data_IF_460765352618
#
_entry.id   IF_460765352618
#
_cell.length_a   1.000
_cell.length_b   1.000
_cell.length_c   1.000
_cell.angle_alpha   90.00
_cell.angle_beta   90.00
_cell.angle_gamma   90.00
#
_symmetry.space_group_name_H-M   'P 1'
#
loop_
_entity.id
_entity.type
_entity.pdbx_description
1 polymer ?
#
# COMPACT_ATOMS: atom_id res chain seq x y z
N UNK A 1 -14.12 -2.36 37.63
CA UNK A 1 -13.28 -3.56 37.24
C UNK A 1 -13.09 -3.60 35.73
N UNK A 2 -11.88 -2.95 35.99
CA UNK A 2 -10.85 -2.64 34.01
C UNK A 2 -10.99 -3.79 33.96
N UNK A 3 -11.71 -4.46 32.89
CA UNK A 3 -11.01 -5.72 31.84
C UNK A 3 -9.20 -5.30 31.61
N UNK A 4 -8.47 -6.13 32.39
CA UNK A 4 -7.15 -6.48 31.64
C UNK A 4 -7.45 -6.91 30.62
N UNK A 5 -6.91 -5.71 29.09
CA UNK A 5 -7.10 -6.12 27.76
C UNK A 5 -6.23 -7.07 28.37
N UNK A 6 -6.20 -7.92 27.53
CA UNK A 6 -5.10 -8.92 27.01
C UNK A 6 -3.59 -8.47 26.58
N UNK A 7 -2.78 -8.46 27.15
CA UNK A 7 -1.32 -7.51 26.26
C UNK A 7 -0.73 -8.49 25.97
N UNK A 8 -1.34 -9.72 25.48
CA UNK A 8 -0.66 -10.98 24.28
C UNK A 8 -0.32 -10.39 22.65
N UNK A 9 0.30 -10.51 21.97
CA UNK A 9 0.81 -10.73 20.94
C UNK A 9 -0.44 -11.02 20.33
N UNK A 10 -1.09 -10.59 19.01
CA UNK A 10 -2.05 -10.38 18.39
C UNK A 10 -1.62 -11.94 17.97
N UNK A 11 -2.52 -13.00 18.13
CA UNK A 11 -1.96 -14.62 17.52
C UNK A 11 -2.14 -14.64 16.09
N UNK A 12 -2.44 -13.21 15.62
CA UNK A 12 -2.78 -12.59 14.14
C UNK A 12 -1.86 -11.93 13.11
N UNK A 13 -0.22 -11.58 13.99
CA UNK A 13 0.33 -11.09 13.73
C UNK A 13 1.19 -11.01 12.58
N UNK A 14 1.36 -12.28 11.95
CA UNK A 14 2.18 -12.26 10.75
C UNK A 14 1.17 -12.09 9.55
N UNK A 15 -0.06 -12.46 9.37
CA UNK A 15 -0.87 -12.20 8.54
C UNK A 15 -1.35 -10.46 8.29
N UNK A 16 -1.58 -10.14 9.40
CA UNK A 16 -1.52 -8.89 9.73
C UNK A 16 -0.86 -8.31 8.50
N UNK A 17 1.07 -8.90 9.17
CA UNK A 17 2.27 -8.24 8.72
C UNK A 17 2.54 -8.05 7.09
N UNK A 18 2.22 -9.49 6.33
CA UNK A 18 2.40 -9.06 5.37
C UNK A 18 1.33 -8.37 4.84
N UNK A 19 -0.37 -8.25 4.75
CA UNK A 19 -0.86 -7.68 4.39
C UNK A 19 -0.54 -5.75 4.48
N UNK A 20 -0.18 -5.59 5.79
CA UNK A 20 -0.01 -4.58 5.76
C UNK A 20 1.41 -3.87 5.34
N UNK A 21 2.05 -4.53 5.36
CA UNK A 21 3.41 -4.44 4.70
C UNK A 21 3.33 -4.55 3.00
N UNK A 22 2.82 -5.62 2.72
CA UNK A 22 2.31 -5.29 0.77
C UNK A 22 1.28 -3.82 0.77
N UNK A 23 1.09 -3.96 1.13
CA UNK A 23 0.09 -2.26 1.29
C UNK A 23 0.99 -1.26 1.25
N UNK A 24 1.78 -1.44 1.86
CA UNK A 24 3.01 -0.06 2.16
C UNK A 24 4.07 -0.38 1.18
N UNK A 25 3.92 -0.92 0.72
CA UNK A 25 5.36 -1.80 -0.38
C UNK A 25 4.38 -0.80 -1.57
N UNK A 26 3.17 -1.38 -2.04
CA UNK A 26 2.29 -0.77 -3.16
C UNK A 26 2.26 1.11 -2.81
N UNK A 27 2.41 1.33 -1.66
CA UNK A 27 2.03 3.16 -1.89
C UNK A 27 3.56 3.76 -1.56
N UNK A 28 4.46 2.96 -1.24
CA UNK A 28 5.66 3.36 -1.29
C UNK A 28 6.30 3.57 -2.78
N UNK A 29 5.96 2.47 -4.01
CA UNK A 29 6.35 2.49 -5.17
C UNK A 29 5.48 3.43 -5.71
N UNK A 30 4.08 3.19 -5.78
CA UNK A 30 3.53 4.39 -6.30
C UNK A 30 3.76 5.66 -5.93
N UNK A 31 4.32 6.62 -4.88
CA UNK A 31 4.40 7.42 -4.61
C UNK A 31 6.15 7.70 -5.25
N UNK A 32 6.57 6.67 -5.17
CA UNK A 32 8.42 6.92 -6.03
C UNK A 32 8.22 7.06 -7.46
N UNK A 33 7.05 6.31 -8.29
CA UNK A 33 6.66 6.06 -9.65
C UNK A 33 6.43 7.57 -9.88
N UNK A 34 5.20 8.61 -8.88
CA UNK A 34 4.35 9.81 -9.18
C UNK A 34 6.08 10.93 -9.17
N UNK A 35 7.14 10.33 -8.10
CA UNK A 35 7.77 11.68 -7.84
C UNK A 35 8.86 11.00 -8.94
N UNK A 36 9.10 10.14 -9.69
CA UNK A 36 10.26 9.73 -10.51
C UNK A 36 9.53 10.57 -11.94
N UNK A 37 8.09 10.23 -12.65
CA UNK A 37 7.60 10.74 -13.76
C UNK A 37 7.70 12.24 -13.65
N UNK A 38 7.77 13.12 -12.43
CA UNK A 38 7.51 14.43 -12.66
C UNK A 38 8.91 15.32 -12.28
N UNK A 39 9.96 14.23 -11.62
CA UNK A 39 11.18 14.74 -11.40
C UNK A 39 11.73 14.54 -13.20
N UNK A 40 11.62 13.50 -13.71
CA UNK A 40 12.27 13.18 -15.08
C UNK A 40 11.78 14.33 -16.26
N UNK A 41 10.03 15.02 -16.06
CA UNK A 41 9.79 15.64 -16.69
C UNK A 41 10.00 16.97 -16.70
N UNK A 42 10.69 17.53 -15.35
CA UNK A 42 11.86 18.48 -15.28
C UNK A 42 12.24 18.92 -15.07
N UNK A 43 13.89 18.04 -15.22
CA UNK A 43 15.27 17.55 -15.48
C UNK A 43 15.69 18.16 -16.20
N UNK A 44 16.35 19.23 -16.15
CA UNK A 44 17.66 20.01 -17.15
C UNK A 44 18.95 19.61 -16.67
N UNK A 45 19.79 18.91 -17.33
CA UNK A 45 21.13 18.94 -16.84
C UNK A 45 21.96 20.64 -17.40
N UNK A 46 21.09 21.53 -18.33
CA UNK A 46 21.76 22.86 -18.07
C UNK A 46 20.95 23.40 -17.26
N UNK A 47 19.85 23.56 -16.70
CA UNK A 47 18.92 24.20 -15.95
C UNK A 47 19.41 24.87 -14.66
N UNK A 48 18.65 25.29 -14.02
CA UNK A 48 18.94 25.91 -12.71
C UNK A 48 19.32 25.34 -11.76
N UNK A 49 19.74 25.49 -10.34
CA UNK A 49 20.25 24.72 -9.53
C UNK A 49 19.10 23.51 -9.11
N UNK A 50 17.93 23.69 -9.11
CA UNK A 50 16.87 23.03 -8.99
C UNK A 50 16.74 22.03 -10.23
N UNK A 51 16.18 22.14 -11.33
CA UNK A 51 16.59 21.44 -12.55
C UNK A 51 17.60 20.57 -12.63
N UNK A 52 18.19 20.70 -12.37
CA UNK A 52 19.96 20.27 -12.66
C UNK A 52 19.50 19.44 -11.22
N UNK A 53 19.49 19.45 -10.19
CA UNK A 53 19.27 18.31 -9.10
C UNK A 53 17.81 17.21 -9.53
N UNK A 54 16.94 17.75 -10.25
CA UNK A 54 16.04 16.73 -11.05
C UNK A 54 16.21 15.79 -11.78
N UNK A 55 17.61 16.41 -12.37
CA UNK A 55 18.25 15.64 -13.30
C UNK A 55 19.06 14.68 -12.83
N UNK A 56 19.92 14.79 -11.63
CA UNK A 56 20.98 13.93 -11.39
C UNK A 56 19.98 13.32 -10.04
N UNK A 57 18.72 14.01 -9.70
CA UNK A 57 18.15 12.35 -8.90
C UNK A 57 17.29 11.33 -9.61
N UNK A 58 17.26 11.82 -11.57
CA UNK A 58 16.58 10.42 -12.61
C UNK A 58 17.69 10.25 -13.27
N UNK A 59 19.07 10.61 -13.11
CA UNK A 59 19.93 10.53 -13.95
C UNK A 59 21.34 10.26 -13.11
N UNK A 60 21.08 9.20 -12.22
CA UNK A 60 22.28 8.56 -11.24
C UNK A 60 22.92 7.28 -11.36
N UNK A 61 23.75 6.73 -10.65
CA UNK A 61 24.15 5.43 -10.30
C UNK A 61 23.10 4.17 -9.83
N UNK A 62 22.38 5.00 -8.69
CA UNK A 62 21.25 4.27 -7.80
C UNK A 62 20.62 3.95 -9.36
N UNK A 63 20.04 4.60 -10.02
CA UNK A 63 18.82 4.69 -11.05
C UNK A 63 19.28 3.37 -12.06
N UNK A 64 21.02 4.04 -12.42
CA UNK A 64 21.64 2.75 -13.38
C UNK A 64 21.45 1.64 -12.99
N UNK A 65 22.04 1.31 -11.63
CA UNK A 65 22.03 -0.24 -10.86
C UNK A 65 20.88 -0.54 -10.83
N UNK A 66 19.80 -0.28 -10.42
CA UNK A 66 18.05 -0.41 -10.44
C UNK A 66 18.26 -0.93 -11.88
N UNK A 67 18.52 -0.38 -12.99
CA UNK A 67 18.04 -0.16 -14.65
C UNK A 67 18.57 -1.58 -15.33
N UNK A 68 20.06 -1.97 -15.02
CA UNK A 68 20.96 -2.84 -14.69
C UNK A 68 20.10 -4.45 -14.53
N UNK A 69 19.37 -3.87 -12.82
CA UNK A 69 19.28 -5.53 -12.48
C UNK A 69 17.92 -5.12 -11.85
N UNK A 70 17.10 -5.55 -12.05
CA UNK A 70 15.62 -4.68 -11.70
C UNK A 70 14.96 -5.83 -11.15
N UNK A 71 15.01 -7.05 -11.48
CA UNK A 71 14.81 -8.34 -10.45
C UNK A 71 15.13 -8.28 -9.54
N UNK A 72 16.82 -7.66 -8.81
CA UNK A 72 17.46 -7.58 -7.77
C UNK A 72 16.77 -6.87 -7.17
N UNK A 73 16.42 -5.36 -7.37
CA UNK A 73 16.36 -4.46 -6.80
C UNK A 73 15.10 -4.44 -6.43
N UNK A 74 14.18 -5.32 -7.18
CA UNK A 74 12.54 -5.45 -6.56
C UNK A 74 12.44 -6.79 -5.42
N UNK A 75 13.38 -7.62 -5.63
CA UNK A 75 13.44 -8.54 -4.72
C UNK A 75 13.82 -8.39 -3.20
N UNK A 76 14.94 -7.35 -3.37
CA UNK A 76 15.52 -6.53 -2.23
C UNK A 76 14.56 -5.70 -1.34
N UNK A 77 14.02 -4.28 -2.58
CA UNK A 77 12.61 -3.69 -1.85
C UNK A 77 10.94 -4.60 -1.49
N UNK A 78 11.08 -6.00 -2.06
CA UNK A 78 10.08 -6.54 -1.77
C UNK A 78 10.08 -7.32 -0.44
N UNK A 79 11.22 -7.43 -0.01
CA UNK A 79 11.83 -8.71 1.19
C UNK A 79 12.29 -8.11 2.15
N UNK A 80 12.93 -7.20 1.69
CA UNK A 80 12.77 -6.34 2.85
C UNK A 80 11.77 -5.39 3.50
N UNK A 81 10.93 -5.11 2.68
CA UNK A 81 9.90 -4.35 2.96
C UNK A 81 8.94 -5.31 4.03
N UNK A 82 8.51 -6.48 3.70
CA UNK A 82 8.10 -7.42 4.03
C UNK A 82 8.98 -8.01 5.60
N UNK A 83 9.93 -7.91 5.50
CA UNK A 83 10.86 -7.71 6.68
C UNK A 83 10.75 -6.80 7.84
N UNK A 84 10.38 -5.60 7.44
CA UNK A 84 10.65 -4.75 7.94
C UNK A 84 9.22 -4.59 8.60
N UNK A 85 8.01 -4.72 7.69
CA UNK A 85 6.44 -5.29 8.67
C UNK A 85 6.68 -6.10 9.34
N UNK A 86 7.21 -7.16 9.11
CA UNK A 86 7.01 -8.07 10.67
C UNK A 86 7.92 -7.57 11.94
N UNK A 87 8.93 -7.14 11.48
CA UNK A 87 9.68 -6.27 12.60
C UNK A 87 8.76 -5.35 13.40
N UNK A 88 8.47 -4.59 12.74
CA UNK A 88 7.33 -3.46 13.00
C UNK A 88 6.14 -4.31 13.90
N UNK A 89 5.20 -4.98 12.98
CA UNK A 89 4.31 -5.91 13.93
C UNK A 89 5.02 -6.86 15.21
N UNK A 90 6.02 -7.11 15.36
CA UNK A 90 6.56 -8.17 16.48
C UNK A 90 7.06 -7.21 17.48
N UNK A 91 7.42 -6.22 17.32
CA UNK A 91 8.10 -5.33 18.16
C UNK A 91 8.44 -4.16 18.63
N UNK A 92 7.18 -3.65 17.74
CA UNK A 92 7.01 -1.82 18.11
C UNK A 92 5.16 -2.23 18.25
N UNK A 93 4.52 -2.90 17.32
CA UNK A 93 3.07 -3.20 17.78
C UNK A 93 3.05 -3.94 19.18
N UNK A 94 3.49 -5.12 19.37
CA UNK A 94 3.20 -6.73 19.65
C UNK A 94 4.17 -6.60 21.59
N UNK A 95 5.60 -5.24 21.28
CA UNK A 95 6.08 -5.32 22.51
C UNK A 95 6.10 -3.93 22.96
N UNK A 96 4.87 -3.13 23.82
CA UNK A 96 5.04 -2.06 24.68
C UNK A 96 6.29 -1.66 25.32
N UNK A 97 6.81 -2.95 25.65
CA UNK A 97 8.16 -2.49 26.27
C UNK A 97 9.30 -2.00 25.30
N UNK A 98 9.33 -2.73 24.08
CA UNK A 98 10.54 -2.02 23.06
C UNK A 98 10.10 -0.67 22.51
N UNK A 99 8.76 -0.53 22.81
CA UNK A 99 8.19 0.76 21.96
C UNK A 99 8.68 2.19 22.48
N UNK A 100 9.66 2.29 23.66
CA UNK A 100 9.96 3.24 24.19
C UNK A 100 10.38 4.70 23.05
N UNK A 101 10.91 4.13 21.88
CA UNK A 101 11.94 5.16 21.10
C UNK A 101 11.22 5.39 20.26
N UNK A 102 10.35 5.20 19.72
CA UNK A 102 8.78 5.15 18.99
C UNK A 102 8.22 6.38 19.48
N UNK A 103 7.90 5.92 20.91
CA UNK A 103 6.53 7.17 21.35
C UNK A 103 5.14 6.44 21.31
N UNK A 104 4.30 6.72 22.06
CA UNK A 104 2.92 6.90 21.86
C UNK A 104 2.20 7.78 20.85
N UNK A 105 1.28 7.26 20.47
CA UNK A 105 0.38 8.53 19.11
C UNK A 105 -0.22 8.15 18.08
N UNK A 106 -0.91 8.23 16.90
CA UNK A 106 -1.47 7.46 16.20
C UNK A 106 -0.62 6.65 15.52
N UNK A 107 -0.94 5.59 14.85
CA UNK A 107 -0.30 4.85 13.96
C UNK A 107 0.71 5.66 12.62
N UNK A 108 0.04 6.31 12.25
CA UNK A 108 0.71 6.42 10.93
C UNK A 108 2.25 7.36 11.54
N UNK A 109 1.96 7.97 12.67
CA UNK A 109 2.98 8.68 13.32
C UNK A 109 3.98 7.94 13.78
N UNK A 110 3.76 6.68 14.67
CA UNK A 110 4.21 5.36 14.84
C UNK A 110 5.40 5.05 14.42
N UNK A 111 4.34 4.65 12.74
CA UNK A 111 4.76 3.80 11.87
C UNK A 111 6.14 4.71 11.03
N UNK A 112 5.75 6.20 11.21
CA UNK A 112 6.98 7.00 10.35
C UNK A 112 8.51 7.01 11.22
N UNK A 113 8.02 7.35 12.74
CA UNK A 113 9.09 7.33 13.29
C UNK A 113 10.41 6.21 13.21
N UNK A 114 9.16 4.55 13.09
CA UNK A 114 9.96 3.07 13.07
C UNK A 114 10.56 3.37 11.74
N UNK A 115 10.09 3.72 10.54
CA UNK A 115 10.64 3.94 9.39
C UNK A 115 12.16 4.62 9.00
N UNK A 116 12.67 5.74 9.82
CA UNK A 116 13.90 6.18 10.29
C UNK A 116 14.92 4.77 10.68
N UNK A 117 14.96 3.79 11.14
CA UNK A 117 15.23 2.44 10.87
C UNK A 117 15.56 1.77 9.91
N UNK A 118 14.56 1.62 9.23
CA UNK A 118 14.59 0.97 7.86
C UNK A 118 15.50 1.81 6.47
N UNK A 119 14.91 3.31 6.99
CA UNK A 119 15.94 3.95 5.79
C UNK A 119 17.49 4.37 6.73
N UNK A 120 17.64 4.34 7.82
CA UNK A 120 19.09 4.59 7.99
C UNK A 120 20.05 3.51 7.71
N UNK A 121 19.52 1.71 7.88
CA UNK A 121 19.51 0.79 7.29
C UNK A 121 19.97 0.94 5.66
N UNK A 122 18.97 1.44 5.09
CA UNK A 122 19.20 1.74 3.70
C UNK A 122 20.46 2.69 3.14
N UNK A 123 20.51 3.37 3.82
CA UNK A 123 21.60 4.40 3.56
C UNK A 123 22.91 3.89 3.74
N UNK A 124 22.97 3.33 4.99
CA UNK A 124 24.21 2.24 5.62
C UNK A 124 24.96 1.72 5.13
N UNK A 125 23.69 0.57 4.67
CA UNK A 125 23.74 -0.71 4.72
C UNK A 125 23.61 -0.95 3.08
N UNK A 126 22.45 -0.56 2.55
CA UNK A 126 22.12 -1.18 0.94
C UNK A 126 23.17 -0.37 -0.43
N UNK A 127 23.00 1.14 0.17
CA UNK A 127 23.69 2.37 -0.84
C UNK A 127 25.36 1.92 -0.94
N UNK A 128 25.79 1.78 0.19
CA UNK A 128 26.98 1.13 0.11
C UNK A 128 27.44 -0.21 -0.60
N UNK A 129 26.34 -1.04 -0.42
CA UNK A 129 26.55 -2.92 -1.03
C UNK A 129 26.24 -2.69 -2.47
N UNK A 130 25.21 -1.99 -2.61
CA UNK A 130 25.17 -1.76 -4.01
C UNK A 130 26.09 -1.64 -5.43
N UNK A 131 27.47 -0.67 -4.81
CA UNK A 131 28.29 -0.40 -5.54
C UNK A 131 29.51 0.17 -4.93
N UNK A 132 30.72 -0.11 -5.20
CA UNK A 132 32.13 0.59 -4.79
C UNK A 132 31.97 2.45 -4.52
N UNK A 133 31.42 2.91 -3.68
CA UNK A 133 31.49 4.22 -3.78
C UNK A 133 30.20 4.92 -4.12
N UNK A 134 29.04 3.97 -3.75
CA UNK A 134 27.68 4.38 -4.30
C UNK A 134 27.56 5.78 -3.25
N UNK A 135 27.66 5.58 -1.86
CA UNK A 135 27.42 6.47 -0.95
C UNK A 135 28.03 8.02 -1.67
N UNK A 136 29.01 8.46 -1.72
CA UNK A 136 29.87 9.56 -2.09
C UNK A 136 29.19 9.80 -3.25
N UNK A 137 28.28 9.15 -4.63
CA UNK A 137 28.03 9.49 -5.55
C UNK A 137 26.52 9.88 -5.10
N UNK A 138 25.71 9.16 -4.53
CA UNK A 138 24.24 9.23 -4.00
C UNK A 138 24.27 10.66 -3.43
N UNK A 139 25.53 11.53 -2.62
CA UNK A 139 25.91 12.17 -1.99
C UNK A 139 26.04 13.56 -2.77
N UNK A 140 26.54 13.00 -3.80
CA UNK A 140 27.28 14.47 -4.70
C UNK A 140 25.97 14.45 -5.77
N UNK A 141 24.91 13.91 -6.07
CA UNK A 141 23.77 14.00 -6.80
C UNK A 141 22.72 15.16 -6.65
N UNK A 142 23.01 15.83 -4.87
CA UNK A 142 22.69 16.84 -3.94
C UNK A 142 22.09 15.93 -2.77
N UNK A 143 21.18 16.86 -2.03
CA UNK A 143 20.23 16.45 -1.16
C UNK A 143 19.52 15.39 -1.87
N UNK A 144 18.76 16.03 -3.03
CA UNK A 144 17.50 15.07 -3.30
C UNK A 144 17.68 13.52 -3.11
N UNK A 145 18.67 12.67 -3.21
CA UNK A 145 18.57 11.27 -3.24
C UNK A 145 18.36 10.90 -1.89
N UNK A 146 18.99 11.21 -0.56
CA UNK A 146 18.96 11.00 0.56
C UNK A 146 17.71 11.79 1.15
N UNK A 147 17.16 12.52 0.64
CA UNK A 147 15.78 12.97 1.02
C UNK A 147 14.51 12.44 0.57
N UNK A 148 14.76 12.24 -0.76
CA UNK A 148 13.53 11.56 -1.42
C UNK A 148 13.54 10.40 -0.87
N UNK A 149 14.74 9.55 -0.51
CA UNK A 149 14.24 8.28 -0.08
C UNK A 149 14.09 8.35 1.23
N UNK A 150 14.21 9.29 2.72
CA UNK A 150 13.56 9.31 3.45
C UNK A 150 12.06 9.57 3.63
N UNK A 151 11.50 10.25 2.54
CA UNK A 151 10.13 10.63 2.17
C UNK A 151 9.73 9.33 1.62
N UNK A 152 9.93 8.26 1.02
CA UNK A 152 9.35 6.88 0.85
C UNK A 152 9.43 6.14 2.06
N UNK A 153 10.21 6.32 2.93
CA UNK A 153 10.81 5.08 3.87
C UNK A 153 9.42 5.89 5.06
N UNK A 154 9.37 6.97 5.15
CA UNK A 154 8.20 7.80 5.96
C UNK A 154 6.72 7.49 5.43
N UNK A 155 6.67 7.73 3.67
CA UNK A 155 5.42 7.10 3.50
C UNK A 155 5.14 5.45 3.79
N UNK A 156 6.04 4.78 3.69
CA UNK A 156 5.84 3.10 4.03
C UNK A 156 5.59 2.74 5.33
N UNK A 157 6.49 3.76 6.45
CA UNK A 157 5.96 3.78 7.63
C UNK A 157 4.69 3.83 8.31
N UNK A 158 3.88 5.25 7.77
CA UNK A 158 2.81 6.08 7.76
C UNK A 158 1.82 4.93 7.46
N UNK A 159 1.88 4.01 6.66
CA UNK A 159 0.85 3.35 5.53
C UNK A 159 0.73 1.71 6.58
N UNK A 160 2.35 1.67 6.85
CA UNK A 160 2.04 0.66 7.70
C UNK A 160 1.35 0.37 9.23
N UNK A 161 2.14 1.67 9.21
CA UNK A 161 1.58 1.78 11.54
C UNK A 161 0.19 1.99 11.20
N UNK A 162 -0.21 2.87 10.14
CA UNK A 162 -1.68 3.04 10.25
C UNK A 162 -2.49 1.66 9.87
N UNK A 163 -2.04 0.84 9.48
CA UNK A 163 -2.83 -0.48 9.02
C UNK A 163 -2.90 -1.22 10.26
N UNK A 164 -1.90 -1.09 10.82
CA UNK A 164 -1.28 -1.62 12.51
C UNK A 164 -2.26 -1.24 13.19
N UNK A 165 -2.66 -0.20 13.61
CA UNK A 165 -2.92 0.86 14.51
C UNK A 165 -4.70 -0.15 15.01
N UNK A 166 -4.41 -0.34 15.95
CA UNK A 166 -5.71 -1.44 16.53
C UNK A 166 -6.63 -0.20 16.66
N UNK A 167 -6.54 1.42 16.97
CA UNK A 167 -7.35 2.22 17.26
C UNK A 167 -8.04 2.40 15.82
N UNK A 168 -7.50 2.31 14.84
CA UNK A 168 -8.46 2.29 13.48
C UNK A 168 -9.64 1.03 13.20
N UNK A 169 -9.44 -0.12 14.33
CA UNK A 169 -10.58 -1.20 14.64
C UNK A 169 -11.36 -0.16 15.48
N UNK A 170 -11.09 0.54 15.87
CA UNK A 170 -12.46 1.17 17.22
C UNK A 170 -13.96 1.01 17.05
N UNK A 171 -13.92 2.32 15.97
CA UNK A 171 -15.60 2.35 15.48
C UNK A 171 -16.06 1.12 14.85
N UNK A 172 -15.39 0.73 14.15
CA UNK A 172 -16.03 -0.70 13.78
C UNK A 172 -16.63 -1.75 14.88
N UNK A 173 -15.43 -1.94 15.87
CA UNK A 173 -16.29 -2.82 17.12
C UNK A 173 -17.07 -2.08 17.64
N UNK A 174 -17.31 -1.11 18.46
CA UNK A 174 -18.15 0.21 18.97
C UNK A 174 -19.78 -0.46 17.83
N UNK A 175 -19.04 -0.41 17.11
CA UNK A 175 -20.85 -0.84 16.50
C UNK A 175 -21.51 -1.88 16.60
N UNK A 176 -20.22 -3.01 16.74
CA UNK A 176 -20.62 -4.06 16.77
C UNK A 176 -20.56 -4.91 18.19
N UNK A 177 -20.87 -3.96 18.90
CA UNK A 177 -21.32 -4.33 20.00
C UNK A 177 -22.67 -5.66 21.04
N UNK A 178 -22.52 -6.31 19.53
CA UNK A 178 -23.39 -7.64 19.70
C UNK A 178 -22.08 -8.31 19.69
N UNK A 179 -21.68 -9.60 20.64
CA UNK A 179 -20.41 -10.33 20.91
C UNK A 179 -20.63 -11.02 19.42
N UNK A 180 -19.44 -10.69 18.66
CA UNK A 180 -19.07 -11.01 17.41
C UNK A 180 -19.06 -12.70 17.87
N UNK A 181 -19.73 -13.77 17.25
CA UNK A 181 -19.80 -15.28 17.50
C UNK A 181 -18.76 -15.08 16.98
N UNK A 182 -17.98 -16.13 17.61
CA UNK A 182 -16.77 -17.00 17.81
C UNK A 182 -16.40 -17.63 16.07
N UNK A 183 -18.10 -18.17 15.39
CA UNK A 183 -17.88 -18.26 14.14
C UNK A 183 -17.08 -17.60 13.44
N UNK A 184 -17.36 -16.15 12.75
CA UNK A 184 -17.33 -14.98 12.42
C UNK A 184 -15.71 -14.23 12.44
N UNK A 185 -15.53 -14.39 13.65
CA UNK A 185 -14.14 -14.43 14.39
C UNK A 185 -13.28 -15.16 13.78
N UNK A 186 -13.34 -16.65 13.97
CA UNK A 186 -12.60 -17.64 12.87
C UNK A 186 -12.95 -17.48 11.56
N UNK A 187 -13.66 -17.08 10.75
CA UNK A 187 -13.95 -16.98 9.51
C UNK A 187 -12.85 -15.40 8.84
N UNK A 188 -12.87 -14.80 9.78
CA UNK A 188 -12.16 -14.07 9.35
C UNK A 188 -10.61 -14.14 9.38
N UNK A 189 -10.61 -14.44 10.77
CA UNK A 189 -9.14 -15.65 11.33
C UNK A 189 -8.29 -16.00 9.90
N UNK A 190 -9.24 -17.35 9.18
CA UNK A 190 -8.86 -18.16 8.10
C UNK A 190 -8.73 -17.19 6.36
N UNK A 191 -9.71 -16.03 6.86
CA UNK A 191 -10.02 -15.02 5.21
C UNK A 191 -8.16 -14.42 5.40
N UNK A 192 -8.24 -13.74 6.49
CA UNK A 192 -6.71 -12.89 6.23
C UNK A 192 -5.35 -13.88 6.67
N UNK A 193 -5.34 -15.09 6.85
CA UNK A 193 -4.42 -16.22 6.97
C UNK A 193 -3.72 -16.44 5.30
N UNK A 194 -5.00 -17.13 4.72
CA UNK A 194 -5.31 -17.40 3.32
C UNK A 194 -5.21 -16.24 2.83
N UNK A 195 -5.21 -14.68 2.99
CA UNK A 195 -4.84 -13.40 1.87
C UNK A 195 -3.53 -13.25 2.01
N UNK A 196 -3.15 -13.59 3.17
CA UNK A 196 -1.58 -13.58 3.32
C UNK A 196 -0.82 -14.57 2.61
N UNK A 197 -1.17 -15.44 2.65
CA UNK A 197 -0.47 -16.54 1.99
C UNK A 197 -0.64 -15.87 0.37
N UNK A 198 -1.96 -15.77 -0.31
CA UNK A 198 -2.06 -15.48 -1.56
C UNK A 198 -1.88 -14.25 -1.75
N UNK A 199 -1.43 -13.11 -1.30
CA UNK A 199 -0.28 -11.97 -1.37
C UNK A 199 1.40 -12.50 -1.60
N UNK A 200 1.46 -13.89 -0.73
CA UNK A 200 3.04 -13.71 -1.33
C UNK A 200 2.99 -14.97 -2.61
N UNK A 201 2.20 -16.11 -2.67
CA UNK A 201 1.94 -16.62 -4.21
C UNK A 201 1.97 -16.12 -5.18
N UNK A 202 0.97 -15.20 -5.24
CA UNK A 202 0.07 -14.38 -6.20
C UNK A 202 1.29 -13.48 -6.67
N UNK A 203 2.14 -12.48 -5.66
CA UNK A 203 3.29 -11.87 -6.01
C UNK A 203 4.32 -12.64 -6.46
N UNK A 204 4.44 -13.77 -6.50
CA UNK A 204 5.32 -14.88 -6.50
C UNK A 204 5.29 -15.17 -8.43
N UNK A 205 4.11 -15.70 -8.02
CA UNK A 205 3.35 -15.68 -9.95
C UNK A 205 3.26 -14.56 -10.80
N UNK A 206 3.12 -13.67 -9.91
CA UNK A 206 3.16 -12.16 -10.82
C UNK A 206 4.35 -11.68 -11.40
N UNK A 207 5.47 -11.65 -10.67
CA UNK A 207 6.97 -11.22 -11.02
C UNK A 207 7.33 -12.31 -12.01
N UNK A 208 6.64 -13.41 -12.10
CA UNK A 208 7.44 -14.69 -13.21
C UNK A 208 6.63 -14.19 -14.73
N UNK A 209 5.11 -14.25 -14.53
CA UNK A 209 4.41 -13.18 -15.63
C UNK A 209 4.74 -11.92 -15.87
N UNK A 210 5.04 -11.11 -14.58
CA UNK A 210 6.05 -9.73 -15.58
C UNK A 210 7.32 -9.90 -16.30
N UNK A 211 8.37 -10.99 -15.87
CA UNK A 211 9.50 -11.13 -16.18
C UNK A 211 8.97 -11.87 -17.74
N UNK A 212 8.53 -13.03 -18.19
CA UNK A 212 7.80 -13.65 -19.33
C UNK A 212 7.09 -12.51 -20.38
N UNK A 213 6.60 -11.65 -19.50
CA UNK A 213 5.91 -10.78 -20.58
C UNK A 213 6.95 -9.89 -21.25
N UNK A 214 7.72 -9.36 -20.28
CA UNK A 214 8.95 -8.50 -20.59
C UNK A 214 9.84 -9.46 -21.92
N UNK A 215 9.76 -10.54 -22.00
CA UNK A 215 10.71 -10.92 -22.89
C UNK A 215 9.51 -11.50 -24.46
N UNK A 216 8.63 -11.36 -24.23
CA UNK A 216 7.69 -11.58 -25.61
C UNK A 216 7.34 -10.30 -25.72
N UNK A 217 7.06 -9.07 -25.23
CA UNK A 217 6.28 -7.92 -25.39
C UNK A 217 7.94 -7.21 -26.27
N UNK A 218 7.46 -6.87 -27.28
CA UNK A 218 9.05 -5.69 -27.76
C UNK A 218 8.59 -4.68 -26.61
N UNK A 219 10.06 -3.83 -26.28
CA UNK A 219 9.87 -2.70 -25.66
C UNK A 219 8.54 -1.68 -26.41
N UNK A 220 7.73 -1.17 -25.87
CA UNK A 220 6.86 -0.08 -26.45
C UNK A 220 6.82 1.33 -27.09
N UNK A 221 7.95 1.51 -26.07
CA UNK A 221 8.41 2.56 -26.10
C UNK A 221 10.35 2.68 -26.40
N UNK A 222 10.56 2.87 -27.44
CA UNK A 222 12.08 2.25 -27.57
C UNK A 222 13.14 3.72 -26.71
N UNK A 223 12.46 5.01 -25.98
CA UNK A 223 13.25 6.23 -25.58
C UNK A 223 12.66 6.35 -24.15
N UNK A 224 11.84 5.45 -23.45
CA UNK A 224 11.64 5.45 -22.12
C UNK A 224 12.83 4.39 -21.18
N UNK A 225 13.41 4.48 -20.94
CA UNK A 225 14.78 3.90 -19.74
C UNK A 225 14.33 3.80 -18.55
N UNK A 226 12.97 3.35 -18.59
CA UNK A 226 12.95 3.24 -16.94
C UNK A 226 12.88 1.97 -16.37
N UNK A 227 14.65 1.79 -16.33
CA UNK A 227 14.97 0.69 -15.12
C UNK A 227 15.16 -0.31 -16.05
N UNK A 228 15.05 -0.73 -17.58
CA UNK A 228 14.49 -1.47 -18.52
C UNK A 228 12.94 -1.77 -18.64
N UNK A 229 12.37 -1.81 -19.32
CA UNK A 229 10.86 -2.12 -19.44
C UNK A 229 10.56 -3.51 -18.86
N UNK A 230 11.30 -4.18 -18.62
CA UNK A 230 10.69 -5.56 -17.82
C UNK A 230 11.05 -5.65 -16.07
N UNK A 231 11.88 -4.55 -15.73
CA UNK A 231 11.56 -3.85 -14.27
C UNK A 231 10.25 -3.69 -13.56
N UNK A 232 9.56 -2.74 -14.88
CA UNK A 232 8.47 -1.88 -13.97
C UNK A 232 7.40 -3.48 -14.80
N UNK A 233 7.48 -4.23 -15.68
CA UNK A 233 6.73 -5.01 -15.73
C UNK A 233 6.51 -6.53 -14.90
N UNK A 234 7.74 -6.54 -14.08
CA UNK A 234 8.25 -7.21 -12.88
C UNK A 234 7.40 -6.74 -11.74
N UNK A 235 7.71 -5.32 -11.48
CA UNK A 235 7.32 -5.06 -10.75
C UNK A 235 5.48 -4.58 -10.47
N UNK A 236 4.97 -4.28 -11.59
CA UNK A 236 3.66 -4.42 -12.38
C UNK A 236 2.90 -5.85 -11.69
N UNK A 237 3.32 -6.78 -12.20
CA UNK A 237 3.32 -8.06 -11.87
C UNK A 237 3.32 -8.55 -10.55
N UNK A 238 4.53 -8.39 -9.55
CA UNK A 238 4.44 -8.67 -8.02
C UNK A 238 2.83 -7.62 -7.49
N UNK A 239 3.11 -6.50 -7.86
CA UNK A 239 1.58 -5.75 -7.02
C UNK A 239 0.88 -6.60 -7.40
N UNK A 240 0.13 -6.16 -8.97
CA UNK A 240 -1.18 -6.82 -9.45
C UNK A 240 -1.38 -8.71 -9.38
N UNK A 241 -0.20 -9.13 -9.01
CA UNK A 241 -0.19 -10.85 -8.75
C UNK A 241 -0.24 -10.82 -7.30
N UNK A 242 -0.05 -10.08 -6.06
CA UNK A 242 0.09 -10.47 -5.24
C UNK A 242 -1.65 -9.47 -4.51
N UNK A 243 -1.81 -8.58 -5.27
CA UNK A 243 -3.38 -7.63 -5.23
C UNK A 243 -4.27 -9.16 -5.07
N UNK A 244 -4.29 -9.61 -6.66
CA UNK A 244 -4.99 -11.24 -7.11
C UNK A 244 -5.49 -11.78 -5.95
N UNK A 245 -3.61 -12.51 -5.43
CA UNK A 245 -3.74 -13.28 -5.12
C UNK A 245 -4.08 -13.33 -3.42
N UNK A 246 -4.25 -12.26 -2.53
CA UNK A 246 -5.01 -11.77 -1.31
C UNK A 246 -6.30 -11.83 -1.02
N UNK A 247 -6.59 -11.06 -2.61
CA UNK A 247 -7.89 -11.54 -2.87
C UNK A 247 -8.73 -12.95 -3.02
N UNK A 248 -8.08 -13.77 -3.88
CA UNK A 248 -8.66 -15.44 -3.90
C UNK A 248 -8.36 -15.90 -2.86
N UNK A 249 -6.93 -15.70 -1.88
CA UNK A 249 -6.71 -16.18 -0.85
C UNK A 249 -7.73 -15.58 0.05
N UNK A 250 -8.30 -14.82 0.19
CA UNK A 250 -9.70 -13.88 1.58
C UNK A 250 -10.58 -15.24 1.12
N UNK A 251 -11.20 -15.34 0.08
CA UNK A 251 -12.26 -16.16 -0.46
C UNK A 251 -12.15 -17.74 -0.42
N UNK A 252 -10.76 -17.49 -0.63
CA UNK A 252 -10.40 -19.86 -0.34
C UNK A 252 -10.92 -19.77 1.26
N UNK A 253 -10.02 -18.59 2.29
CA UNK A 253 -10.27 -18.79 3.70
C UNK A 253 -11.70 -18.87 4.46
N UNK A 254 -12.62 -18.24 3.41
CA UNK A 254 -13.99 -18.42 4.12
C UNK A 254 -14.32 -19.56 4.44
N UNK A 255 -15.61 -20.40 5.24
CA UNK A 255 -15.73 -21.35 5.62
C UNK A 255 -17.00 -21.99 4.38
N UNK A 256 -17.08 -23.09 3.97
CA UNK A 256 -17.58 -24.04 2.71
C UNK A 256 -19.35 -24.13 3.38
N UNK A 257 -19.04 -24.79 5.13
CA UNK A 257 -19.81 -24.98 5.30
C UNK A 257 -20.84 -23.88 6.13
N UNK A 258 -22.02 -23.89 6.15
CA UNK A 258 -22.96 -23.30 7.02
C UNK A 258 -22.78 -23.62 8.49
N UNK A 259 -22.81 -23.33 9.47
CA UNK A 259 -22.90 -23.77 10.75
C UNK A 259 -24.37 -24.71 10.69
N UNK A 260 -24.07 -25.94 11.31
CA UNK A 260 -25.62 -26.79 11.08
C UNK A 260 -26.88 -26.21 11.32
N UNK A 261 -27.86 -26.39 11.14
CA UNK A 261 -28.80 -25.75 11.24
C UNK A 261 -29.82 -26.00 12.62
N UNK A 262 -28.83 -26.63 13.60
CA UNK A 262 -29.40 -27.19 15.46
C UNK A 262 -29.69 -25.74 16.00
N UNK A 263 -28.66 -24.88 15.94
CA UNK A 263 -28.38 -23.52 16.62
C UNK A 263 -28.74 -22.60 15.60
N UNK A 264 -29.66 -22.86 14.87
CA UNK A 264 -30.31 -21.16 13.81
C UNK A 264 -31.92 -20.88 14.40
N UNK A 265 -32.25 -20.68 15.38
CA UNK A 265 -33.44 -20.17 16.02
C UNK A 265 -33.57 -18.83 14.82
N UNK A 266 -34.54 -19.35 13.74
CA UNK A 266 -34.87 -18.72 12.61
C UNK A 266 -34.86 -17.19 12.59
N UNK A 267 -33.76 -16.15 12.51
CA UNK A 267 -33.57 -14.84 12.16
C UNK A 267 -33.32 -14.87 11.27
N UNK A 268 -33.31 -13.96 9.86
CA UNK A 268 -33.69 -13.72 8.73
C UNK A 268 -32.43 -13.73 8.16
N UNK A 269 -31.92 -14.62 7.10
CA UNK A 269 -30.92 -15.17 6.49
C UNK A 269 -30.08 -13.94 5.98
N UNK A 270 -28.83 -13.63 7.11
CA UNK A 270 -27.94 -12.79 6.52
C UNK A 270 -27.28 -13.00 5.61
N UNK A 271 -27.51 -14.04 5.37
CA UNK A 271 -26.79 -14.36 3.33
C UNK A 271 -27.70 -14.42 2.20
N UNK A 272 -29.09 -14.28 2.33
CA UNK A 272 -29.56 -14.24 1.43
C UNK A 272 -29.76 -12.61 0.47
N UNK A 273 -29.17 -12.04 0.67
CA UNK A 273 -28.79 -10.73 -0.31
C UNK A 273 -27.52 -10.20 0.01
N UNK A 274 -26.22 -10.88 -0.91
CA UNK A 274 -25.83 -9.74 -1.50
C UNK A 274 -24.88 -10.15 -2.17
N UNK A 275 -25.03 -10.63 -3.75
CA UNK A 275 -23.50 -11.43 -4.70
C UNK A 275 -22.75 -9.71 -4.74
N UNK A 276 -22.81 -8.91 -4.40
CA UNK A 276 -22.34 -7.45 -5.05
C UNK A 276 -21.05 -7.72 -3.70
N UNK A 277 -20.86 -8.05 -3.03
CA UNK A 277 -19.29 -7.92 -1.69
C UNK A 277 -18.39 -9.31 -2.57
N UNK A 278 -18.97 -9.92 -3.56
CA UNK A 278 -18.10 -10.82 -4.10
C UNK A 278 -17.65 -10.56 -5.54
N UNK A 279 -18.43 -9.33 -6.06
CA UNK A 279 -18.09 -8.89 -6.84
C UNK A 279 -17.09 -7.21 -7.34
N UNK A 280 -17.10 -6.69 -6.13
CA UNK A 280 -16.99 -5.74 -5.76
C UNK A 280 -15.10 -6.01 -5.80
N UNK A 281 -14.80 -6.80 -5.16
CA UNK A 281 -13.42 -7.12 -5.44
C UNK A 281 -12.41 -6.88 -6.18
N UNK A 282 -13.47 -7.64 -7.34
CA UNK A 282 -12.52 -8.04 -8.61
C UNK A 282 -12.88 -7.22 -9.93
N UNK A 283 -13.89 -6.09 -9.65
CA UNK A 283 -13.96 -5.31 -10.12
C UNK A 283 -13.15 -3.76 -9.87
N UNK A 284 -13.25 -3.79 -8.33
CA UNK A 284 -12.09 -2.87 -7.96
C UNK A 284 -10.56 -3.23 -8.46
N UNK A 285 -10.13 -4.09 -8.36
CA UNK A 285 -9.22 -5.07 -9.03
C UNK A 285 -8.80 -4.56 -10.51
N UNK A 286 -9.69 -4.73 -11.26
CA UNK A 286 -9.79 -4.65 -12.93
C UNK A 286 -10.03 -3.08 -12.64
N UNK A 287 -10.37 -2.13 -11.92
CA UNK A 287 -10.16 -0.88 -12.25
C UNK A 287 -9.02 -0.48 -11.42
N UNK A 288 -8.31 -0.70 -10.51
CA UNK A 288 -7.13 -0.71 -9.88
C UNK A 288 -5.96 -1.21 -11.54
N UNK A 289 -6.12 -2.05 -12.23
CA UNK A 289 -5.24 -2.54 -13.08
C UNK A 289 -5.30 -1.45 -14.37
N UNK A 290 -6.40 -1.16 -14.65
CA UNK A 290 -7.11 -0.09 -15.47
C UNK A 290 -6.64 0.87 -15.65
N UNK A 291 -6.55 1.91 -14.03
CA UNK A 291 -6.03 2.51 -13.39
C UNK A 291 -4.84 2.70 -14.03
N UNK A 292 -4.03 1.97 -13.21
CA UNK A 292 -2.36 2.05 -13.46
C UNK A 292 -2.05 1.55 -14.84
N UNK A 293 -3.11 0.34 -15.64
CA UNK A 293 -2.25 0.77 -16.68
C UNK A 293 -2.54 1.55 -18.03
N UNK A 294 -3.70 2.67 -17.67
CA UNK A 294 -3.94 3.97 -18.27
C UNK A 294 -3.38 5.16 -17.77
N UNK A 295 -2.97 4.97 -16.81
CA UNK A 295 -2.19 6.13 -16.55
C UNK A 295 -0.50 6.05 -16.55
N UNK A 296 -0.22 4.95 -16.26
CA UNK A 296 1.09 4.04 -16.77
C UNK A 296 1.43 4.70 -18.52
N UNK A 297 0.39 4.17 -19.03
CA UNK A 297 0.29 4.44 -20.71
C UNK A 297 0.04 5.98 -20.53
N UNK A 298 -0.77 6.31 -20.27
CA UNK A 298 -1.08 7.98 -20.91
C UNK A 298 0.21 8.85 -19.72
N UNK A 299 1.14 8.85 -19.12
CA UNK A 299 1.88 9.28 -19.12
C UNK A 299 3.19 9.00 -19.49
N UNK A 300 3.19 8.13 -20.35
CA UNK A 300 3.99 7.91 -21.33
C UNK A 300 3.88 7.86 -22.93
N UNK A 301 2.29 8.33 -23.11
CA UNK A 301 1.90 8.80 -24.02
C UNK A 301 2.46 10.49 -23.93
N UNK A 302 1.58 11.04 -22.68
CA UNK A 302 2.35 12.61 -22.74
C UNK A 302 3.85 12.99 -22.79
N UNK A 303 4.58 11.94 -22.40
CA UNK A 303 5.83 12.44 -22.55
C UNK A 303 6.42 12.28 -23.81
N UNK A 304 6.10 11.85 -24.84
CA UNK A 304 5.90 11.75 -26.18
C UNK A 304 5.45 12.92 -26.80
N UNK A 305 4.23 13.71 -26.86
CA UNK A 305 3.72 14.79 -27.09
C UNK A 305 4.63 15.94 -26.62
N UNK A 306 5.55 17.12 -27.38
CA UNK A 306 5.87 17.85 -26.99
C UNK A 306 4.58 18.78 -27.40
N UNK A 307 3.65 18.93 -26.97
CA UNK A 307 2.78 19.87 -26.59
C UNK A 307 3.26 21.06 -26.66
N UNK A 308 3.56 22.15 -27.23
CA UNK A 308 4.46 23.11 -27.43
C UNK A 308 2.86 24.02 -27.70
N UNK A 309 2.27 24.17 -26.42
CA UNK A 309 0.98 25.14 -26.14
C UNK A 309 1.33 26.34 -25.59
N UNK A 310 2.86 26.65 -25.55
CA UNK A 310 2.90 27.93 -24.90
C UNK A 310 3.78 27.57 -24.10
N UNK A 311 4.08 28.89 -23.06
CA UNK A 311 5.22 28.45 -22.16
C UNK A 311 5.11 27.72 -20.78
N UNK A 312 4.00 27.01 -20.59
CA UNK A 312 3.76 25.81 -19.78
C UNK A 312 2.48 24.79 -19.80
N UNK A 313 2.93 24.01 -20.58
CA UNK A 313 2.05 22.99 -20.25
C UNK A 313 2.53 21.41 -20.26
N UNK A 314 2.85 20.95 -18.85
CA UNK A 314 3.35 19.52 -18.36
C UNK A 314 3.24 19.83 -17.01
N UNK A 315 3.28 20.91 -15.96
CA UNK A 315 3.39 20.78 -14.81
C UNK A 315 1.73 20.53 -14.30
N UNK A 316 0.61 21.55 -15.00
CA UNK A 316 -0.37 21.14 -14.59
C UNK A 316 -1.21 20.18 -14.50
N UNK A 317 -0.62 19.45 -15.77
CA UNK A 317 -1.78 18.07 -15.58
C UNK A 317 -1.76 17.02 -14.40
N UNK A 318 -0.17 16.94 -14.41
CA UNK A 318 0.21 16.10 -12.91
C UNK A 318 0.14 16.77 -11.39
N UNK A 319 -0.19 18.21 -11.49
CA UNK A 319 -0.42 18.41 -10.45
C UNK A 319 -1.61 18.76 -10.08
N UNK A 320 -2.76 18.48 -11.37
CA UNK A 320 -4.07 18.07 -11.31
C UNK A 320 -4.74 16.68 -10.86
N UNK A 321 -3.97 16.43 -11.09
CA UNK A 321 -3.89 14.30 -10.83
C UNK A 321 -3.44 14.16 -9.37
N UNK A 322 -2.27 14.82 -8.76
CA UNK A 322 -1.76 14.66 -7.56
C UNK A 322 -2.44 15.26 -6.66
N UNK A 323 -2.90 16.51 -7.11
CA UNK A 323 -3.93 17.17 -6.33
C UNK A 323 -4.98 16.48 -6.39
N UNK A 324 -5.89 15.95 -7.34
CA UNK A 324 -7.51 14.99 -7.16
C UNK A 324 -7.15 13.90 -6.05
N UNK A 325 -6.33 12.93 -6.32
CA UNK A 325 -5.94 12.28 -5.66
C UNK A 325 -5.75 12.67 -4.09
N UNK A 326 -5.23 13.44 -3.85
CA UNK A 326 -4.92 14.58 -2.63
C UNK A 326 -6.25 14.91 -1.98
N UNK A 327 -7.36 15.45 -3.22
CA UNK A 327 -8.48 15.88 -2.34
C UNK A 327 -9.63 14.80 -2.30
N UNK A 328 -9.34 13.41 -3.22
CA UNK A 328 -10.04 11.54 -3.03
C UNK A 328 -9.97 12.10 -1.33
N UNK A 329 -8.42 11.93 -1.54
CA UNK A 329 -7.69 11.07 0.37
C UNK A 329 -8.49 12.42 1.47
N UNK A 330 -8.80 13.04 1.15
CA UNK A 330 -9.45 14.30 1.96
C UNK A 330 -10.47 14.23 2.12
N UNK A 331 -11.71 13.67 1.13
CA UNK A 331 -12.85 13.70 1.35
C UNK A 331 -13.31 12.51 1.48
N UNK A 332 -13.08 11.08 0.92
CA UNK A 332 -12.57 10.03 2.36
C UNK A 332 -12.54 10.42 3.79
N UNK A 333 -11.22 10.57 3.84
CA UNK A 333 -11.09 11.32 5.40
C UNK A 333 -11.96 12.06 5.93
N UNK A 334 -12.71 13.15 5.35
CA UNK A 334 -13.77 13.88 5.95
C UNK A 334 -14.93 13.21 5.91
N UNK A 335 -14.89 12.06 5.27
CA UNK A 335 -16.35 11.58 5.05
C UNK A 335 -16.22 10.18 5.95
N UNK A 336 -15.27 9.56 6.82
CA UNK A 336 -14.91 8.63 8.02
C UNK A 336 -15.23 9.95 9.06
N UNK A 337 -14.68 10.44 8.90
CA UNK A 337 -14.50 11.71 10.68
C UNK A 337 -15.69 11.96 11.03
N UNK A 338 -17.20 11.97 10.27
CA UNK A 338 -18.47 12.32 10.37
C UNK A 338 -18.84 11.75 11.60
N UNK A 339 -19.17 12.48 12.36
CA UNK A 339 -19.91 12.04 13.46
C UNK A 339 -21.41 11.57 13.03
N UNK A 340 -21.31 10.37 13.83
CA UNK A 340 -22.57 9.15 13.27
C UNK A 340 -23.72 9.91 13.48
N UNK A 341 -24.46 10.19 13.10
CA UNK A 341 -25.85 11.20 13.16
C UNK A 341 -26.56 10.01 14.20
N UNK A 342 -27.06 10.65 15.33
CA UNK A 342 -27.54 9.32 16.35
C UNK A 342 -28.67 9.11 15.98
N UNK A 343 -28.85 7.63 15.64
CA UNK A 343 -29.70 6.80 15.19
C UNK A 343 -30.99 6.82 16.25
N UNK A 344 -32.22 7.43 15.33
CA UNK A 344 -33.42 7.91 15.87
C UNK A 344 -33.52 6.43 16.99
N UNK A 345 -33.80 6.62 18.10
CA UNK A 345 -33.52 6.19 19.40
C UNK A 345 -34.84 5.43 19.06
N UNK A 346 -35.07 4.14 19.08
CA UNK A 346 -36.10 3.02 19.44
C UNK A 346 -37.13 3.16 19.68
N UNK A 347 -37.41 4.06 20.77
CA UNK A 347 -38.00 4.34 21.97
C UNK A 347 -39.17 5.07 20.98
N UNK A 348 -38.98 5.99 20.36
CA UNK A 348 -40.20 6.78 19.50
C UNK A 348 -40.85 6.09 18.22
N UNK A 349 -40.54 4.32 18.48
CA UNK A 349 -41.29 3.73 16.88
C UNK A 349 -42.21 2.72 17.59
N UNK A 350 -41.79 2.21 19.68
CA UNK A 350 -43.08 1.75 20.05
C UNK A 350 -44.18 2.34 20.28
N UNK A 351 -44.00 3.63 20.58
CA UNK A 351 -45.39 4.00 21.28
C UNK A 351 -46.85 4.25 20.09
N UNK A 352 -46.48 4.37 19.08
CA UNK A 352 -47.95 4.14 18.15
C UNK A 352 -48.48 2.43 17.80
N UNK A 353 -48.41 1.76 18.19
CA UNK A 353 -48.98 0.37 17.94
C UNK A 353 -49.92 -0.02 18.67
N UNK A 354 -50.17 0.56 19.95
CA UNK A 354 -50.80 -0.14 21.15
C UNK A 354 -52.39 0.84 21.18
N UNK A 355 -52.90 1.69 20.16
CA UNK A 355 -53.67 2.49 19.86
C UNK A 355 -54.49 1.94 18.73
N UNK A 356 -54.80 0.94 18.36
CA UNK A 356 -56.37 0.00 17.63
C UNK A 356 -56.48 -0.95 17.62
#
# INVERSE_FOLDING_TARGET
MEARAATGPRRRWLAEAIIAGFVAIGTSIGALMVAYVLANGAADSQGDIVRRWLYELTHNKVVEFSSASPAYALILHVVLGIIWALVYARFVEGNRRLRWWVGDGPGWSRGMRFALLPWLFSLLVLLPAAAVNMLDWALSAGPLVPVGNLILHLIYGATLGQLYDPSADAPAVGADLLPEEPIQRRAIEQSENFSAAGILVGGLIGAWVGVALAVVLPPALPNVDFGGWSAALAVGGILAGGAVGGVVGSFAGLPQTPPEAEDAEAGPDPFQHTVLPFLIPPFLLLVVIAIISSFGSGLLQLGKSEVEIGPIVIAKAVVVAVFGIFVIGLVALFLASRPDHPSPSSRDTVSHRAEH
#
